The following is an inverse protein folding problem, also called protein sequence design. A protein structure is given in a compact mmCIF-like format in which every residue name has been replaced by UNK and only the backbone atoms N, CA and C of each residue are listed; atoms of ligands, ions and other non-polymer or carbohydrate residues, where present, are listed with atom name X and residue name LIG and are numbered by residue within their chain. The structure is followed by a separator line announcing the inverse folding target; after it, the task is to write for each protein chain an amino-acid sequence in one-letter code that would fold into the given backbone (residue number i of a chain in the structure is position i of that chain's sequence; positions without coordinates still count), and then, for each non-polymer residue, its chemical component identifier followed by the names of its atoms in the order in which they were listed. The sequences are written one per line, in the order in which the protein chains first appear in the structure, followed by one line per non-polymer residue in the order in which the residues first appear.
data_IF_289116045892
#
_entry.id   IF_289116045892
#
_cell.length_a   1.000
_cell.length_b   1.000
_cell.length_c   1.000
_cell.angle_alpha   90.00
_cell.angle_beta   90.00
_cell.angle_gamma   90.00
#
_symmetry.space_group_name_H-M   'P 1'
#
loop_
_entity.id
_entity.type
_entity.pdbx_description
1 polymer ?
#
# COMPACT_ATOMS: atom_id res chain seq x y z
N UNK A 1 -1.93 -11.96 8.71
CA UNK A 1 -1.19 -11.49 7.31
C UNK A 1 -1.34 -12.55 6.33
N UNK A 2 -1.52 -12.21 4.80
CA UNK A 2 -1.85 -12.89 3.82
C UNK A 2 -0.67 -13.04 3.14
N UNK A 3 -0.38 -14.66 2.07
CA UNK A 3 0.62 -14.59 1.41
C UNK A 3 0.55 -13.85 0.01
N UNK A 4 1.13 -13.98 -0.88
CA UNK A 4 1.56 -13.21 -2.38
C UNK A 4 0.31 -13.78 -3.22
N UNK A 5 0.21 -14.88 -3.20
CA UNK A 5 -0.39 -15.35 -4.10
C UNK A 5 -1.94 -15.60 -3.83
N UNK A 6 -2.20 -15.54 -2.43
CA UNK A 6 -3.70 -15.20 -1.42
C UNK A 6 -4.15 -13.41 -1.81
N UNK A 7 -3.09 -12.66 -2.19
CA UNK A 7 -3.24 -10.98 -2.41
C UNK A 7 -3.07 -11.20 -4.27
N UNK A 8 -2.77 -11.83 -4.95
CA UNK A 8 -2.82 -11.95 -6.37
C UNK A 8 -4.31 -12.17 -6.92
N UNK A 9 -4.69 -13.55 -6.15
CA UNK A 9 -6.08 -13.96 -6.22
C UNK A 9 -7.42 -12.98 -6.31
N UNK A 10 -6.83 -12.41 -4.74
CA UNK A 10 -8.00 -11.39 -4.43
C UNK A 10 -7.81 -10.15 -5.94
N UNK A 11 -6.68 -9.35 -5.89
CA UNK A 11 -6.28 -8.96 -6.97
C UNK A 11 -6.84 -9.38 -8.43
N UNK A 12 -6.54 -10.27 -8.88
CA UNK A 12 -7.40 -11.00 -10.07
C UNK A 12 -8.98 -10.93 -9.87
N UNK A 13 -9.75 -11.04 -9.14
CA UNK A 13 -10.99 -11.24 -8.75
C UNK A 13 -11.63 -9.92 -8.54
N UNK A 14 -10.80 -8.72 -7.36
CA UNK A 14 -10.69 -7.40 -7.94
C UNK A 14 -11.48 -6.27 -9.13
N UNK A 15 -10.48 -6.70 -9.91
CA UNK A 15 -10.44 -5.94 -11.22
C UNK A 15 -10.95 -6.71 -12.14
N UNK A 16 -12.00 -7.97 -12.02
CA UNK A 16 -13.23 -8.33 -12.41
C UNK A 16 -14.13 -7.40 -11.55
N UNK A 17 -14.38 -7.31 -10.46
CA UNK A 17 -15.78 -6.62 -10.17
C UNK A 17 -15.14 -4.89 -10.00
N UNK A 18 -14.75 -4.29 -10.13
CA UNK A 18 -14.12 -3.13 -10.45
C UNK A 18 -14.29 -2.59 -11.87
N UNK A 19 -14.17 -3.67 -13.15
CA UNK A 19 -14.28 -3.36 -14.10
C UNK A 19 -15.94 -3.06 -14.31
N UNK A 20 -17.02 -4.26 -13.75
CA UNK A 20 -18.43 -4.42 -14.35
C UNK A 20 -18.61 -2.97 -13.66
N UNK A 21 -18.40 -2.37 -12.36
CA UNK A 21 -19.12 -1.54 -11.59
C UNK A 21 -18.58 -0.01 -11.96
N UNK A 22 -17.34 0.27 -12.50
CA UNK A 22 -16.43 1.16 -12.80
C UNK A 22 -16.87 1.62 -14.30
N UNK A 23 -17.41 2.25 -14.76
CA UNK A 23 -17.20 2.58 -16.55
C UNK A 23 -15.64 2.57 -17.16
N UNK A 24 -15.20 3.83 -16.60
CA UNK A 24 -13.89 3.86 -17.26
C UNK A 24 -12.83 3.11 -16.83
N UNK A 25 -13.40 2.19 -16.16
CA UNK A 25 -12.19 0.46 -16.03
C UNK A 25 -12.73 -0.21 -16.76
N UNK A 26 -13.70 -0.27 -17.59
CA UNK A 26 -14.30 -1.25 -18.32
C UNK A 26 -13.02 -2.03 -19.01
N UNK A 27 -12.27 -1.86 -19.35
CA UNK A 27 -10.57 -2.66 -20.30
C UNK A 27 -10.40 -3.39 -19.23
N UNK A 28 -10.20 -3.31 -17.95
CA UNK A 28 -10.09 -4.32 -16.95
C UNK A 28 -10.23 -5.62 -16.98
N UNK A 29 -11.74 -5.70 -17.28
CA UNK A 29 -12.54 -7.26 -17.26
C UNK A 29 -11.98 -8.40 -17.79
N UNK A 30 -10.62 -8.33 -18.62
CA UNK A 30 -10.26 -9.07 -18.74
C UNK A 30 -8.91 -8.93 -19.38
N UNK A 31 -8.49 -8.44 -18.00
CA UNK A 31 -6.69 -8.27 -17.44
C UNK A 31 -6.60 -9.30 -16.38
N UNK A 32 -5.10 -9.04 -16.34
CA UNK A 32 -4.42 -10.10 -15.49
C UNK A 32 -3.28 -9.51 -14.58
N UNK A 33 -3.01 -9.68 -13.64
CA UNK A 33 -2.56 -8.93 -12.62
C UNK A 33 -0.72 -9.39 -12.38
N UNK A 34 -0.40 -8.83 -12.34
CA UNK A 34 1.38 -9.04 -11.87
C UNK A 34 1.89 -8.22 -10.54
N UNK A 35 2.88 -9.21 -9.85
CA UNK A 35 3.22 -8.51 -8.71
C UNK A 35 3.89 -7.49 -9.26
N UNK A 36 3.96 -6.31 -8.66
CA UNK A 36 5.47 -5.30 -8.86
C UNK A 36 6.16 -5.23 -7.26
N UNK A 37 5.39 -4.86 -6.46
CA UNK A 37 6.41 -4.46 -4.80
C UNK A 37 5.29 -4.97 -4.31
N UNK A 38 6.19 -5.61 -3.04
CA UNK A 38 5.92 -5.89 -1.63
C UNK A 38 6.15 -3.79 -0.64
N UNK A 39 5.21 -3.99 0.07
CA UNK A 39 5.46 -2.51 0.69
C UNK A 39 5.37 -2.89 1.81
N UNK A 40 5.88 -2.11 3.26
CA UNK A 40 6.03 -2.12 4.95
C UNK A 40 5.38 -0.87 5.18
N UNK A 41 5.34 -1.34 6.27
CA UNK A 41 5.12 -0.24 7.25
C UNK A 41 6.52 0.17 8.29
N UNK A 42 6.37 1.18 9.05
CA UNK A 42 7.50 1.80 9.37
C UNK A 42 8.23 0.76 10.85
N UNK A 43 7.61 -0.28 10.81
CA UNK A 43 8.46 -1.09 11.98
C UNK A 43 8.39 -2.37 11.06
N UNK A 44 8.52 -2.14 9.98
CA UNK A 44 9.07 -3.53 8.83
C UNK A 44 8.32 -4.47 8.38
N UNK A 45 6.86 -4.19 9.01
CA UNK A 45 5.61 -5.73 8.38
C UNK A 45 5.52 -5.10 7.32
N UNK A 46 4.72 -6.40 6.81
CA UNK A 46 4.41 -6.23 5.48
C UNK A 46 3.31 -5.49 5.22
N UNK A 47 2.51 -4.13 4.58
CA UNK A 47 1.40 -3.66 4.77
C UNK A 47 0.24 -3.53 3.53
N UNK A 48 1.54 -3.90 2.82
CA UNK A 48 0.46 -4.09 1.23
C UNK A 48 1.40 -5.07 0.18
N UNK A 49 0.36 -5.33 -0.75
CA UNK A 49 1.01 -5.99 -1.90
C UNK A 49 0.59 -4.96 -3.36
N UNK A 50 1.64 -4.68 -4.33
CA UNK A 50 0.84 -4.03 -5.25
C UNK A 50 1.20 -4.97 -6.75
N UNK A 51 0.35 -4.46 -7.71
CA UNK A 51 0.05 -5.60 -8.46
C UNK A 51 0.24 -4.40 -9.84
N UNK A 52 0.57 -4.73 -10.76
CA UNK A 52 -0.10 -4.29 -12.32
C UNK A 52 -0.80 -4.62 -12.58
N UNK A 53 -1.94 -3.81 -13.39
CA UNK A 53 -2.84 -4.49 -14.14
C UNK A 53 -2.33 -4.71 -16.03
N UNK A 54 -2.46 -5.90 -16.08
CA UNK A 54 -1.77 -6.05 -17.50
C UNK A 54 -2.66 -6.27 -18.45
N UNK A 55 -3.18 -5.48 -19.34
CA UNK A 55 -4.12 -5.41 -20.52
C UNK A 55 -3.25 -5.62 -21.81
N UNK A 56 -3.66 -6.75 -22.75
CA UNK A 56 -2.75 -6.71 -24.11
C UNK A 56 -1.50 -6.48 -23.77
N UNK A 57 -0.63 -7.23 -22.77
CA UNK A 57 0.70 -7.35 -22.53
C UNK A 57 1.21 -5.82 -21.70
N UNK A 58 0.34 -4.89 -21.66
CA UNK A 58 0.72 -3.59 -21.23
C UNK A 58 0.01 -2.90 -20.09
N UNK A 59 0.90 -2.05 -19.04
CA UNK A 59 0.69 -1.87 -18.15
C UNK A 59 -0.49 -0.99 -18.13
N UNK A 60 -2.42 -1.22 -17.87
CA UNK A 60 -2.89 -0.22 -17.43
C UNK A 60 -3.32 -0.08 -16.28
N UNK A 61 -2.61 -0.07 -15.41
CA UNK A 61 -2.75 0.40 -14.50
C UNK A 61 -2.08 -0.30 -12.83
N UNK A 62 -3.00 -0.17 -11.78
CA UNK A 62 -2.07 -0.62 -10.59
C UNK A 62 -3.54 -1.00 -9.53
N UNK A 63 -3.05 -2.20 -8.85
CA UNK A 63 -3.92 -2.35 -7.65
C UNK A 63 -3.00 -2.51 -6.43
N UNK A 64 -3.48 -1.86 -5.22
CA UNK A 64 -2.84 -2.55 -3.89
C UNK A 64 -3.94 -3.26 -3.06
N UNK A 65 -2.99 -4.60 -2.80
CA UNK A 65 -4.02 -5.46 -1.98
C UNK A 65 -2.94 -5.58 0.16
N UNK A 66 -4.00 -5.19 0.79
CA UNK A 66 -3.59 -5.31 1.89
C UNK A 66 -2.72 -6.96 2.32
N UNK A 67 -1.73 -6.51 3.14
CA UNK A 67 -0.91 -7.78 3.69
C UNK A 67 -1.81 -7.81 4.49
N UNK A 68 -2.87 -7.72 5.53
CA UNK A 68 -3.43 -8.16 6.59
C UNK A 68 -4.97 -7.98 6.57
N UNK A 69 -5.54 -8.89 7.15
CA UNK A 69 -7.06 -9.52 7.07
C UNK A 69 -7.62 -8.09 8.17
N UNK A 70 -6.58 -6.84 8.80
CA UNK A 70 -7.09 -5.87 9.80
C UNK A 70 -7.15 -4.45 8.78
N UNK A 71 -7.71 -4.76 7.97
CA UNK A 71 -7.74 -3.44 6.56
C UNK A 71 -8.70 -4.07 5.42
N UNK A 72 -9.03 -3.24 4.95
CA UNK A 72 -9.66 -3.41 3.26
C UNK A 72 -8.86 -4.44 2.06
N UNK A 73 -9.77 -5.21 1.82
CA UNK A 73 -8.83 -6.00 1.07
C UNK A 73 -8.33 -5.30 -0.38
N UNK A 74 -8.84 -4.54 -0.60
CA UNK A 74 -8.38 -3.66 -1.66
C UNK A 74 -8.06 -2.05 -0.90
N UNK A 75 -6.47 -1.52 -1.12
CA UNK A 75 -6.67 -0.86 -0.82
C UNK A 75 -6.88 0.94 -1.72
N UNK A 76 -6.45 0.42 -2.86
CA UNK A 76 -6.70 1.43 -3.49
C UNK A 76 -6.51 0.72 -5.18
N UNK A 77 -7.02 1.22 -6.24
CA UNK A 77 -6.55 1.69 -7.57
C UNK A 77 -6.18 2.57 -8.38
N UNK A 78 -5.25 2.60 -9.57
CA UNK A 78 -5.74 3.80 -10.47
C UNK A 78 -5.05 2.94 -11.98
N UNK A 79 -5.36 3.74 -12.99
CA UNK A 79 -4.74 3.70 -14.07
C UNK A 79 -3.51 4.55 -14.08
N UNK A 80 -2.99 4.78 -12.98
CA UNK A 80 -2.02 6.08 -13.19
C UNK A 80 -0.52 4.53 -13.23
N UNK A 81 0.46 5.24 -13.41
CA UNK A 81 1.81 4.27 -12.72
C UNK A 81 1.84 4.93 -10.85
N UNK A 82 2.53 3.00 -10.30
CA UNK A 82 2.97 3.61 -9.23
C UNK A 82 3.66 4.37 -8.85
N UNK A 83 4.39 5.31 -7.54
CA UNK A 83 4.77 6.33 -7.26
C UNK A 83 6.37 5.70 -7.04
N UNK A 84 6.57 4.05 -6.75
CA UNK A 84 8.01 3.64 -6.76
C UNK A 84 8.43 3.45 -7.94
N UNK A 85 7.46 3.06 -9.40
CA UNK A 85 7.69 3.01 -10.44
C UNK A 85 8.06 4.50 -11.28
N UNK A 86 7.85 5.26 -11.07
CA UNK A 86 8.33 6.56 -11.26
C UNK A 86 9.29 7.00 -11.29
N UNK A 87 10.31 7.35 -12.41
CA UNK A 87 11.97 7.05 -12.67
C UNK A 87 12.14 8.53 -11.58
N UNK A 88 11.13 9.96 -11.53
CA UNK A 88 12.07 11.16 -11.05
C UNK A 88 11.66 11.12 -10.00
N UNK A 89 10.70 10.05 -9.20
CA UNK A 89 10.54 10.06 -7.65
C UNK A 89 11.72 9.01 -6.88
N UNK A 90 12.09 7.93 -7.60
CA UNK A 90 13.01 7.24 -7.34
C UNK A 90 14.72 8.02 -7.65
N UNK A 91 14.88 8.17 -8.50
CA UNK A 91 15.96 9.02 -8.81
C UNK A 91 15.96 10.49 -7.63
N UNK A 92 15.60 11.06 -7.45
CA UNK A 92 15.47 12.22 -6.48
C UNK A 92 16.05 11.65 -5.00
N UNK A 93 14.38 10.82 -4.70
CA UNK A 93 14.84 9.86 -3.49
C UNK A 93 16.14 9.59 -3.03
N UNK A 94 16.48 9.09 -3.59
CA UNK A 94 18.12 8.56 -3.46
C UNK A 94 19.16 9.60 -3.95
N UNK A 95 19.04 10.80 -4.65
CA UNK A 95 19.32 12.04 -4.27
C UNK A 95 19.86 12.68 -2.82
N UNK A 96 18.28 12.67 -2.30
CA UNK A 96 18.61 12.97 -1.15
C UNK A 96 18.69 12.41 0.24
N UNK A 97 18.80 10.84 -0.25
CA UNK A 97 19.59 10.13 0.74
C UNK A 97 20.77 10.26 0.71
N UNK A 98 21.72 10.35 -0.12
CA UNK A 98 22.39 10.82 -0.52
C UNK A 98 23.78 12.02 0.01
N UNK A 99 22.84 12.89 -0.30
CA UNK A 99 22.61 14.42 0.32
C UNK A 99 23.07 14.29 1.76
N UNK A 100 22.16 13.72 2.41
CA UNK A 100 21.86 13.55 3.50
C UNK A 100 22.95 12.39 4.11
N UNK A 101 23.51 11.42 3.67
CA UNK A 101 24.86 10.62 3.92
C UNK A 101 26.35 11.41 3.87
N UNK A 102 26.07 12.57 3.07
CA UNK A 102 27.08 13.19 2.95
C UNK A 102 27.04 14.31 3.66
N UNK A 103 26.21 14.98 4.08
CA UNK A 103 25.75 16.17 5.58
C UNK A 103 26.40 15.39 6.97
N UNK A 104 26.04 14.28 7.13
CA UNK A 104 26.47 13.22 8.01
C UNK A 104 28.13 13.56 8.45
N UNK A 105 28.79 12.74 7.18
CA UNK A 105 30.43 12.75 6.78
C UNK A 105 30.76 13.74 6.79
N UNK A 106 30.22 15.29 6.56
CA UNK A 106 30.53 16.64 7.30
C UNK A 106 30.33 16.48 8.70
N UNK A 107 29.71 16.81 9.54
CA UNK A 107 29.57 16.83 10.88
C UNK A 107 30.01 15.63 11.68
N UNK A 108 30.39 14.71 11.13
CA UNK A 108 31.03 13.41 12.03
C UNK A 108 32.31 13.99 12.32
N UNK A 109 33.30 13.55 13.34
CA UNK A 109 34.62 13.90 13.67
C UNK A 109 35.42 13.09 12.53
N UNK A 110 35.10 11.57 12.76
CA UNK A 110 35.97 10.93 11.65
C UNK A 110 35.54 10.93 10.41
N UNK A 111 35.10 11.90 9.58
CA UNK A 111 35.00 11.96 8.17
C UNK A 111 34.68 10.64 7.73
N UNK A 112 33.73 9.96 8.36
CA UNK A 112 33.33 8.25 8.10
C UNK A 112 31.81 8.53 6.40
N UNK A 113 32.57 7.91 5.64
CA UNK A 113 31.80 7.49 4.56
C UNK A 113 30.96 6.55 4.52
N UNK A 114 29.36 6.81 4.19
CA UNK A 114 28.04 6.47 4.35
C UNK A 114 27.81 5.99 3.52
N UNK A 115 27.60 4.19 2.85
CA UNK A 115 26.82 3.41 1.93
C UNK A 115 25.30 3.82 1.89
N UNK A 116 24.69 4.01 0.83
CA UNK A 116 23.24 3.80 1.21
C UNK A 116 22.55 2.46 0.36
N UNK A 117 22.37 2.03 1.12
CA UNK A 117 21.66 0.57 0.91
C UNK A 117 20.55 0.67 -0.27
N UNK A 118 19.67 -0.26 -1.04
CA UNK A 118 18.58 -0.59 -1.54
C UNK A 118 17.24 0.25 -0.81
N UNK A 119 16.61 1.33 -1.71
CA UNK A 119 15.24 1.47 -1.49
C UNK A 119 14.23 0.28 -1.01
N UNK A 120 13.56 0.64 0.16
CA UNK A 120 12.33 -0.17 0.77
C UNK A 120 11.18 0.44 0.73
N UNK A 121 10.32 0.07 -0.29
CA UNK A 121 8.83 1.08 -0.13
C UNK A 121 8.34 0.83 0.81
N UNK A 122 7.88 2.10 1.75
CA UNK A 122 6.87 2.17 2.43
C UNK A 122 5.92 2.44 2.01
N UNK A 123 4.39 1.78 2.40
CA UNK A 123 2.69 2.50 2.39
C UNK A 123 2.13 2.44 3.46
N UNK A 124 2.07 3.95 3.82
CA UNK A 124 1.23 4.31 5.11
C UNK A 124 -0.33 4.87 4.74
N UNK A 125 -0.50 4.59 3.69
CA UNK A 125 -2.13 5.27 3.08
C UNK A 125 -1.66 5.50 1.48
N UNK A 126 -2.88 5.82 0.48
CA UNK A 126 -3.37 6.24 -0.66
C UNK A 126 -2.21 7.91 -1.28
N UNK A 127 -2.14 7.91 0.02
CA UNK A 127 -1.28 9.37 -0.19
C UNK A 127 0.21 9.72 0.65
N UNK A 128 0.91 8.65 0.79
CA UNK A 128 1.41 8.51 1.94
C UNK A 128 2.67 7.32 1.26
N UNK A 129 3.45 8.08 0.52
CA UNK A 129 3.91 6.51 -0.06
C UNK A 129 5.69 6.95 0.13
N UNK A 130 6.05 6.40 0.26
CA UNK A 130 7.79 6.31 1.19
C UNK A 130 9.19 5.15 0.72
N UNK A 131 10.26 6.02 0.43
CA UNK A 131 11.46 5.34 0.60
C UNK A 131 11.98 5.26 1.69
N UNK A 132 12.26 3.81 2.47
CA UNK A 132 13.49 4.51 3.35
C UNK A 132 15.01 3.45 2.77
N UNK A 133 15.60 4.51 3.16
CA UNK A 133 16.99 4.01 2.81
C UNK A 133 17.82 4.10 4.22
N UNK A 134 18.70 2.58 4.48
CA UNK A 134 19.62 2.33 5.42
C UNK A 134 20.87 3.37 5.00
N UNK A 135 21.70 3.66 5.78
CA UNK A 135 22.99 4.84 5.38
C UNK A 135 23.85 3.19 6.44
N UNK A 136 24.48 3.11 5.71
CA UNK A 136 25.57 1.99 6.28
C UNK A 136 27.02 2.27 6.35
N UNK A 137 27.65 2.38 7.53
CA UNK A 137 29.19 2.18 7.34
C UNK A 137 29.73 1.49 6.79
N UNK A 138 31.13 1.74 6.40
CA UNK A 138 32.21 0.57 5.61
C UNK A 138 32.10 -1.08 6.23
N UNK A 139 31.98 -0.91 7.75
CA UNK A 139 31.94 -2.29 8.46
C UNK A 139 29.99 -3.02 8.11
N UNK A 140 29.27 -2.32 7.47
CA UNK A 140 28.00 -2.82 6.97
C UNK A 140 27.36 -2.73 8.32
N UNK A 141 27.31 -2.24 9.12
CA UNK A 141 26.46 -1.17 10.51
C UNK A 141 25.55 -0.11 9.96
N UNK A 142 24.10 0.16 10.26
CA UNK A 142 23.15 0.73 9.96
C UNK A 142 23.51 2.04 10.87
N UNK A 143 23.92 3.12 10.35
CA UNK A 143 23.93 4.26 11.13
C UNK A 143 22.94 4.98 11.50
N UNK A 144 21.80 5.49 10.39
CA UNK A 144 20.72 5.95 10.39
C UNK A 144 19.83 5.39 8.94
N UNK A 145 18.93 5.54 9.28
CA UNK A 145 17.45 5.12 8.62
C UNK A 145 17.20 6.81 7.61
N UNK A 146 17.23 6.77 6.38
CA UNK A 146 16.25 7.88 5.95
C UNK A 146 15.39 7.56 5.02
N UNK A 147 14.19 7.93 5.51
CA UNK A 147 12.88 8.03 5.24
C UNK A 147 12.92 9.23 4.28
N UNK A 148 12.04 8.96 2.78
CA UNK A 148 12.11 10.26 1.83
C UNK A 148 10.54 10.19 1.44
N UNK A 149 10.04 10.72 1.38
CA UNK A 149 8.45 11.50 0.54
C UNK A 149 8.67 11.09 -0.76
N UNK A 150 8.04 10.02 -2.04
CA UNK A 150 7.95 9.87 -2.92
C UNK A 150 7.54 10.98 -3.49
N UNK A 151 6.46 11.16 -3.93
CA UNK A 151 5.45 12.51 -4.38
C UNK A 151 6.20 13.80 -4.18
N UNK A 152 6.45 14.23 -3.02
CA UNK A 152 7.00 15.07 -2.78
C UNK A 152 8.30 15.54 -2.48
N UNK A 153 9.23 14.70 -2.75
CA UNK A 153 10.79 14.70 -2.52
C UNK A 153 11.02 15.46 -1.19
N UNK A 154 10.97 15.10 -0.19
CA UNK A 154 11.43 15.52 0.99
C UNK A 154 11.48 14.97 2.42
N UNK A 155 12.79 14.68 2.55
CA UNK A 155 12.97 13.62 4.27
C UNK A 155 12.35 13.97 4.83
N UNK A 156 11.44 12.96 5.51
CA UNK A 156 10.54 12.70 6.69
C UNK A 156 11.11 12.68 7.92
N UNK A 157 11.21 13.20 9.09
CA UNK A 157 11.14 12.70 10.47
C UNK A 157 10.16 12.45 11.28
N UNK A 158 9.98 11.54 11.34
CA UNK A 158 8.24 11.12 12.00
C UNK A 158 8.67 11.32 13.47
N UNK A 159 9.69 11.22 14.20
CA UNK A 159 10.18 12.03 15.30
C UNK A 159 9.92 13.19 15.96
N UNK A 160 10.07 14.17 15.00
CA UNK A 160 10.05 15.65 14.92
C UNK A 160 8.42 15.64 14.47
N UNK A 161 8.12 16.32 15.30
CA UNK A 161 6.20 17.23 15.41
C UNK A 161 6.61 18.22 14.11
N UNK A 162 5.96 18.24 12.85
CA UNK A 162 5.96 19.33 12.37
C UNK A 162 4.50 20.09 12.34
N UNK A 163 3.67 19.86 13.15
CA UNK A 163 2.42 20.31 13.72
C UNK A 163 2.63 21.38 14.94
N UNK A 164 3.43 22.98 14.84
CA UNK A 164 2.83 23.78 15.87
C UNK A 164 1.20 24.06 16.49
N UNK A 165 0.73 22.95 16.97
CA UNK A 165 -0.42 23.08 17.52
C UNK A 165 -0.51 24.39 18.29
N UNK A 166 -1.34 25.16 18.16
CA UNK A 166 -1.73 26.00 19.06
C UNK A 166 -1.96 25.80 19.98
N UNK A 167 -1.00 26.30 21.31
CA UNK A 167 -1.05 26.21 22.57
C UNK A 167 -1.88 26.92 23.37
N UNK A 168 -3.37 26.63 22.72
CA UNK A 168 -4.85 27.15 23.74
C UNK A 168 -5.22 25.93 24.37
N UNK A 169 -4.88 25.89 26.13
CA UNK A 169 -5.22 24.82 27.23
C UNK A 169 -6.90 24.86 26.81
N UNK A 170 -7.52 24.49 26.25
CA UNK A 170 -8.81 23.99 25.73
C UNK A 170 -7.90 22.24 25.29
N UNK A 171 -7.79 21.32 26.70
CA UNK A 171 -7.26 20.01 26.37
C UNK A 171 -8.41 19.58 25.57
N UNK A 172 -8.09 19.51 24.44
CA UNK A 172 -8.52 18.36 23.25
C UNK A 172 -8.17 17.10 23.36
N UNK A 173 -9.05 16.55 24.47
CA UNK A 173 -8.81 15.00 24.87
C UNK A 173 -9.57 14.49 23.79
N UNK A 174 -8.55 14.13 22.46
CA UNK A 174 -8.20 12.67 21.31
C UNK A 174 -8.61 11.81 22.38
N UNK A 175 -10.48 11.94 22.87
CA UNK A 175 -11.11 10.43 23.35
C UNK A 175 -10.35 9.24 22.87
N UNK A 176 -9.33 8.45 23.49
CA UNK A 176 -8.51 7.36 23.13
C UNK A 176 -9.92 6.11 22.78
N UNK A 177 -10.83 6.28 23.93
CA UNK A 177 -11.65 5.42 23.37
C UNK A 177 -12.65 5.39 22.09
N UNK A 178 -13.00 6.28 21.75
CA UNK A 178 -13.61 6.99 20.02
C UNK A 178 -12.29 6.08 19.23
N UNK A 179 -11.13 6.36 19.37
CA UNK A 179 -10.39 6.21 18.01
C UNK A 179 -10.25 4.68 18.14
N UNK A 180 -10.07 4.17 19.42
CA UNK A 180 -10.33 2.57 18.99
C UNK A 180 -11.19 1.62 18.65
N UNK A 181 -12.56 2.38 19.28
CA UNK A 181 -13.90 2.12 18.67
C UNK A 181 -13.42 1.95 16.98
N UNK A 182 -13.00 3.12 16.80
CA UNK A 182 -13.28 3.23 14.92
C UNK A 182 -12.62 2.32 14.70
N UNK A 183 -11.15 2.28 14.96
CA UNK A 183 -10.28 0.72 14.69
C UNK A 183 -10.57 -0.17 14.89
N UNK A 184 -11.71 -0.76 15.72
CA UNK A 184 -12.14 -1.82 15.81
C UNK A 184 -13.58 -1.90 14.76
N UNK A 185 -13.89 -1.47 14.91
CA UNK A 185 -15.30 -0.79 13.49
C UNK A 185 -14.74 -0.94 11.97
N UNK A 186 -13.92 -0.73 11.83
CA UNK A 186 -13.07 -1.04 10.46
C UNK A 186 -12.30 -2.08 10.26
N UNK A 187 -12.11 -2.20 11.21
CA UNK A 187 -11.54 -4.12 11.37
C UNK A 187 -12.69 -5.12 11.46
N UNK A 188 -13.73 -4.95 11.81
CA UNK A 188 -14.96 -5.63 11.61
C UNK A 188 -15.46 -5.66 10.23
N UNK A 189 -15.60 -4.61 9.44
CA UNK A 189 -15.67 -4.42 8.37
C UNK A 189 -15.23 -4.84 7.21
N UNK A 190 -13.86 -4.44 7.54
CA UNK A 190 -12.62 -5.04 6.82
C UNK A 190 -12.78 -7.04 7.00
N UNK A 191 -12.70 -7.41 7.54
CA UNK A 191 -12.90 -8.91 8.00
C UNK A 191 -14.12 -9.04 7.08
N UNK A 192 -15.19 -8.95 7.01
CA UNK A 192 -16.40 -8.80 6.38
C UNK A 192 -16.61 -8.70 5.22
N UNK A 193 -15.46 -7.51 4.42
CA UNK A 193 -15.05 -8.10 2.97
C UNK A 193 -14.14 -8.91 2.52
N UNK A 194 -13.31 -9.50 3.48
CA UNK A 194 -12.35 -10.51 3.03
C UNK A 194 -12.96 -11.60 2.78
N UNK A 195 -14.32 -11.82 3.64
CA UNK A 195 -14.96 -13.72 4.29
C UNK A 195 -16.17 -12.93 3.05
N UNK A 196 -16.48 -12.17 2.26
CA UNK A 196 -17.30 -11.82 1.40
C UNK A 196 -16.33 -12.16 0.10
N UNK A 197 -15.32 -12.05 -0.41
CA UNK A 197 -14.57 -11.98 -1.71
C UNK A 197 -13.83 -13.86 -1.19
N UNK A 198 -13.62 -14.28 -0.48
CA UNK A 198 -13.12 -15.52 -0.46
C UNK A 198 -15.00 -16.29 -0.08
N UNK A 199 -15.65 -16.25 -0.21
CA UNK A 199 -16.77 -17.17 -0.65
C UNK A 199 -17.45 -17.01 -1.68
N UNK A 200 -17.03 -15.43 -2.63
CA UNK A 200 -17.83 -15.49 -3.95
C UNK A 200 -16.95 -16.47 -4.60
N UNK A 201 -15.18 -16.29 -4.15
CA UNK A 201 -14.20 -16.67 -5.27
C UNK A 201 -14.41 -18.43 -4.90
N UNK A 202 -14.88 -18.73 -4.22
CA UNK A 202 -15.19 -20.41 -3.54
C UNK A 202 -16.40 -20.73 -4.28
N UNK A 203 -17.03 -20.17 -4.54
CA UNK A 203 -18.77 -20.26 -5.56
C UNK A 203 -18.58 -20.34 -7.04
N UNK A 204 -17.34 -19.30 -7.47
CA UNK A 204 -16.85 -19.36 -8.88
C UNK A 204 -16.30 -20.17 -9.21
N UNK A 205 -15.82 -21.31 -8.43
CA UNK A 205 -14.76 -22.26 -8.50
C UNK A 205 -15.79 -23.31 -8.70
N UNK A 206 -16.54 -23.62 -7.68
CA UNK A 206 -17.55 -24.65 -8.21
C UNK A 206 -18.36 -24.82 -8.81
N UNK A 207 -18.69 -23.41 -9.35
CA UNK A 207 -19.90 -23.21 -10.61
C UNK A 207 -19.12 -23.52 -11.77
N UNK A 208 -17.54 -23.53 -12.05
CA UNK A 208 -16.58 -23.99 -13.20
C UNK A 208 -16.67 -25.40 -13.18
N UNK A 209 -16.93 -26.07 -11.85
CA UNK A 209 -17.10 -27.51 -11.69
C UNK A 209 -18.21 -28.30 -12.02
N UNK A 210 -19.61 -27.72 -12.05
CA UNK A 210 -20.70 -28.31 -12.56
C UNK A 210 -21.65 -27.36 -13.83
N UNK A 211 -21.66 -27.78 -14.63
CA UNK A 211 -22.45 -27.67 -15.65
C UNK A 211 -23.81 -28.11 -14.95
N UNK A 212 -24.59 -27.43 -14.11
CA UNK A 212 -25.85 -27.76 -13.78
C UNK A 212 -27.20 -26.71 -14.27
N UNK A 213 -27.74 -26.35 -14.75
CA UNK A 213 -28.75 -25.51 -14.84
C UNK A 213 -29.91 -25.26 -13.84
N UNK A 214 -29.73 -24.62 -12.87
CA UNK A 214 -30.84 -24.13 -12.06
C UNK A 214 -31.02 -22.41 -11.89
N UNK A 215 -31.62 -21.60 -12.05
CA UNK A 215 -32.06 -20.27 -12.04
C UNK A 215 -31.62 -19.66 -10.85
N UNK A 216 -30.78 -18.54 -11.13
CA UNK A 216 -30.65 -18.23 -9.80
C UNK A 216 -31.84 -16.62 -9.72
N UNK A 217 -32.00 -16.99 -8.30
CA UNK A 217 -32.95 -15.70 -8.15
C UNK A 217 -32.34 -14.30 -7.74
N UNK A 218 -32.51 -12.95 -7.76
CA UNK A 218 -32.50 -11.66 -8.02
C UNK A 218 -33.00 -11.79 -6.30
N UNK A 219 -32.40 -10.96 -5.44
CA UNK A 219 -32.98 -10.90 -4.30
C UNK A 219 -32.40 -9.37 -4.53
N UNK A 220 -32.90 -8.32 -4.89
CA UNK A 220 -32.92 -6.65 -4.53
C UNK A 220 -33.51 -6.61 -3.27
N UNK A 221 -32.29 -5.43 -2.61
CA UNK A 221 -32.64 -5.03 -1.29
C UNK A 221 -32.83 -3.35 -1.40
N UNK A 222 -34.16 -3.42 -2.04
CA UNK A 222 -34.55 -1.89 -2.37
C UNK A 222 -34.79 -1.08 -0.99
N UNK A 223 -34.22 -0.07 -0.40
CA UNK A 223 -34.81 0.35 0.87
C UNK A 223 -35.40 1.47 0.04
N UNK A 224 -36.28 1.66 0.54
CA UNK A 224 -37.64 2.67 1.14
C UNK A 224 -37.09 3.42 1.76
#
# INVERSE_FOLDING_TARGET
MISVDEAEEVASYSIKEISGSIPNLSEWKDATVKLSTIYYDLYGNRSAYSFNVMENKQQAGYIFISATKDNYPVLEFSKGKMPNEIPEFTTRSKSLAQERANKIKLESADKEELTIGEMKSLYLGPTFYYAEYSLTDTKGKTKEKVIVDLPFSTIVDFNKSNVSAPVNEEDYFFNNTSLQQQQEIRKQDANAQWKSIEERRTMETISAGYTSTSSILYLCYNFV
#
